data_IF_530140519416
#
_entry.id   IF_530140519416
#
_cell.length_a   1.000
_cell.length_b   1.000
_cell.length_c   1.000
_cell.angle_alpha   90.00
_cell.angle_beta   90.00
_cell.angle_gamma   90.00
#
_symmetry.space_group_name_H-M   'P 1'
#
loop_
_entity.id
_entity.type
_entity.pdbx_description
1 polymer ?
#
# COMPACT_ATOMS: atom_id res chain seq x y z
N UNK A 1 -5.38 10.10 -9.38
CA UNK A 1 -5.62 9.15 -10.30
C UNK A 1 -5.50 9.60 -11.96
N UNK A 2 -4.81 8.62 -13.02
CA UNK A 2 -4.16 8.64 -14.14
C UNK A 2 -5.49 7.97 -14.74
N UNK A 3 -6.36 8.45 -15.35
CA UNK A 3 -7.68 8.25 -16.05
C UNK A 3 -7.31 7.16 -16.88
N UNK A 4 -7.98 5.81 -16.91
CA UNK A 4 -7.85 4.61 -17.54
C UNK A 4 -6.64 3.81 -17.17
N UNK A 5 -5.83 3.83 -15.73
CA UNK A 5 -5.17 3.43 -15.55
C UNK A 5 -5.36 2.43 -14.74
N UNK A 6 -5.13 0.94 -14.71
CA UNK A 6 -5.61 -0.05 -13.55
C UNK A 6 -4.67 -0.21 -12.58
N UNK A 7 -4.55 1.03 -11.22
CA UNK A 7 -3.82 1.57 -10.42
C UNK A 7 -3.47 0.31 -9.40
N UNK A 8 -4.44 -0.50 -9.29
CA UNK A 8 -4.25 -1.98 -8.20
C UNK A 8 -3.02 -2.61 -9.04
N UNK A 9 -3.68 -2.85 -9.89
CA UNK A 9 -2.31 -3.63 -10.80
C UNK A 9 -0.86 -3.47 -10.48
N UNK A 10 -1.00 -1.96 -11.51
CA UNK A 10 -0.12 -1.29 -11.54
C UNK A 10 0.81 -0.72 -10.33
N UNK A 11 0.59 -1.22 -9.08
CA UNK A 11 0.90 -1.03 -7.71
C UNK A 11 1.19 -2.30 -7.68
N UNK A 12 0.92 -3.52 -7.41
CA UNK A 12 1.58 -4.46 -7.53
C UNK A 12 2.41 -4.75 -8.46
N UNK A 13 2.73 -4.88 -9.75
CA UNK A 13 3.54 -4.88 -10.09
C UNK A 13 5.17 -3.55 -9.92
N UNK A 14 4.58 -2.49 -9.40
CA UNK A 14 5.70 -1.45 -9.20
C UNK A 14 6.47 -2.65 -7.56
N UNK A 15 5.49 -2.91 -6.64
CA UNK A 15 6.13 -3.54 -5.37
C UNK A 15 7.00 -4.49 -5.53
N UNK A 16 6.61 -4.95 -6.53
CA UNK A 16 7.38 -6.68 -7.13
C UNK A 16 8.58 -6.42 -7.85
N UNK A 17 8.40 -5.46 -8.57
CA UNK A 17 9.50 -4.62 -9.44
C UNK A 17 10.80 -3.94 -8.34
N UNK A 18 10.37 -3.40 -7.48
CA UNK A 18 11.24 -2.24 -7.31
C UNK A 18 11.88 -3.73 -6.03
N UNK A 19 11.31 -4.48 -5.10
CA UNK A 19 11.61 -5.47 -3.98
C UNK A 19 12.74 -6.25 -4.91
N UNK A 20 12.50 -6.68 -6.46
CA UNK A 20 13.54 -7.49 -6.67
C UNK A 20 14.47 -6.55 -7.42
N UNK A 21 14.81 -5.24 -7.05
CA UNK A 21 16.05 -4.57 -7.43
C UNK A 21 16.94 -3.44 -6.28
N UNK A 22 15.90 -3.95 -4.81
CA UNK A 22 16.61 -3.48 -3.60
C UNK A 22 16.37 -4.27 -2.68
N UNK A 23 17.28 -4.54 -1.72
CA UNK A 23 16.29 -4.97 -0.39
C UNK A 23 16.01 -4.09 0.82
N UNK A 24 16.10 -2.44 0.60
CA UNK A 24 15.66 -1.85 1.91
C UNK A 24 13.43 -2.12 1.33
N UNK A 25 13.51 -1.64 2.83
CA UNK A 25 12.01 -1.74 3.27
C UNK A 25 11.11 -0.41 1.89
N UNK A 26 10.02 -0.72 1.55
CA UNK A 26 8.98 0.32 0.95
C UNK A 26 7.92 0.79 1.82
N UNK A 27 7.59 2.30 1.47
CA UNK A 27 6.40 2.53 1.85
C UNK A 27 5.33 2.97 0.36
N UNK A 28 4.70 1.77 0.76
CA UNK A 28 3.49 2.03 0.06
C UNK A 28 2.43 3.44 -0.15
N UNK A 29 1.89 4.59 -0.35
CA UNK A 29 1.22 5.50 -0.36
C UNK A 29 0.17 5.48 -1.47
N UNK A 30 -0.73 5.12 -1.19
CA UNK A 30 -2.04 5.30 -2.19
C UNK A 30 -3.66 5.75 -1.55
N UNK A 31 -3.93 6.75 -2.06
CA UNK A 31 -5.28 7.54 -1.47
C UNK A 31 -6.51 6.36 -2.23
N UNK A 32 -6.00 5.15 -3.44
CA UNK A 32 -7.10 3.95 -3.61
C UNK A 32 -6.75 2.69 -2.65
N UNK A 33 -8.04 2.28 -1.87
CA UNK A 33 -7.92 1.21 -1.02
C UNK A 33 -8.04 -0.21 -1.31
N UNK A 34 -8.54 -0.51 -2.91
CA UNK A 34 -7.77 -1.05 -3.75
C UNK A 34 -7.10 -1.49 -4.39
N UNK A 35 -5.93 -0.40 -4.05
CA UNK A 35 -4.67 -0.38 -5.25
C UNK A 35 -3.80 -0.33 -3.66
N UNK A 36 -3.87 0.25 -2.59
CA UNK A 36 -3.40 -0.22 -1.59
C UNK A 36 -3.20 -1.55 -0.73
N UNK A 37 -4.21 -2.37 -0.83
CA UNK A 37 -4.64 -3.71 -1.03
C UNK A 37 -4.01 -4.61 -1.74
N UNK A 38 -3.78 -4.21 -2.89
CA UNK A 38 -3.23 -5.03 -4.07
C UNK A 38 -1.56 -4.93 -3.90
N UNK A 39 -1.04 -4.21 -3.63
CA UNK A 39 0.17 -3.58 -3.17
C UNK A 39 0.69 -4.21 -1.84
N UNK A 40 -0.21 -4.51 -1.08
CA UNK A 40 0.27 -5.31 0.30
C UNK A 40 0.23 -6.39 0.15
N UNK A 41 -0.63 -6.82 -0.40
CA UNK A 41 -0.91 -8.26 -0.83
C UNK A 41 0.52 -8.96 -1.56
N UNK A 42 1.12 -7.94 -2.12
CA UNK A 42 2.54 -8.99 -2.91
C UNK A 42 3.81 -8.60 -2.16
N UNK A 43 3.45 -7.67 -1.18
CA UNK A 43 4.90 -7.02 -0.60
C UNK A 43 5.51 -8.57 -0.08
N UNK A 44 6.80 -8.74 -0.06
CA UNK A 44 7.66 -9.49 0.68
C UNK A 44 8.23 -8.56 2.13
N UNK A 45 7.87 -9.43 3.33
CA UNK A 45 8.24 -8.74 4.70
C UNK A 45 7.18 -7.65 5.05
N UNK A 46 7.57 -7.29 6.32
CA UNK A 46 6.56 -5.91 6.44
C UNK A 46 6.66 -4.26 6.02
N UNK A 47 5.30 -4.31 5.12
CA UNK A 47 5.78 -2.56 5.15
C UNK A 47 5.48 -1.67 5.35
N UNK A 48 5.60 -0.52 4.98
CA UNK A 48 5.38 0.83 5.46
C UNK A 48 4.17 1.29 4.60
N UNK A 49 3.11 1.99 5.33
CA UNK A 49 1.61 2.04 4.76
C UNK A 49 2.01 3.76 4.78
N UNK A 50 2.19 4.85 4.35
CA UNK A 50 2.42 6.29 4.24
C UNK A 50 1.22 7.07 4.49
N UNK A 51 0.74 7.92 5.23
CA UNK A 51 -0.14 8.80 5.20
C UNK A 51 -1.00 8.18 5.63
N UNK A 52 -2.03 7.84 6.94
CA UNK A 52 -3.42 8.47 6.71
C UNK A 52 -3.61 9.70 7.41
N UNK A 53 -4.11 10.62 6.01
CA UNK A 53 -4.81 12.05 7.04
C UNK A 53 -5.78 11.25 8.05
N UNK A 54 -5.93 12.00 8.85
CA UNK A 54 -6.85 11.99 10.35
C UNK A 54 -8.40 11.95 9.76
N UNK A 55 -9.11 11.81 9.01
CA UNK A 55 -10.17 11.45 7.82
C UNK A 55 -10.44 9.87 8.31
N UNK A 56 -10.99 10.16 9.87
CA UNK A 56 -12.01 8.67 10.41
C UNK A 56 -12.65 7.87 9.29
N UNK A 57 -13.13 7.62 8.07
CA UNK A 57 -13.74 6.94 7.15
C UNK A 57 -12.39 6.18 6.67
N UNK A 58 -11.00 7.37 6.04
CA UNK A 58 -9.88 6.67 5.84
C UNK A 58 -8.88 5.56 6.90
N UNK A 59 -9.54 5.48 7.93
CA UNK A 59 -8.82 5.42 9.28
C UNK A 59 -9.36 3.70 8.84
N UNK A 60 -10.62 3.78 9.25
CA UNK A 60 -11.36 2.26 9.06
C UNK A 60 -11.35 1.65 8.05
N UNK A 61 -11.02 2.01 7.17
CA UNK A 61 -10.83 1.19 6.17
C UNK A 61 -9.35 0.80 5.62
N UNK A 62 -8.25 1.48 6.25
CA UNK A 62 -6.69 1.02 6.28
C UNK A 62 -6.55 0.63 7.48
N UNK A 63 -7.09 0.92 8.92
CA UNK A 63 -6.29 -0.27 9.86
C UNK A 63 -6.71 -1.86 9.16
N UNK A 64 -7.88 -2.09 9.37
CA UNK A 64 -8.22 -3.55 8.58
C UNK A 64 -7.02 -4.07 7.67
N UNK A 65 -6.41 -3.62 6.81
CA UNK A 65 -5.27 -3.52 5.79
C UNK A 65 -4.35 -3.64 6.43
N UNK A 66 -4.09 -2.56 7.27
CA UNK A 66 -2.25 -2.66 8.10
C UNK A 66 -2.85 -4.21 9.14
N UNK A 67 -3.28 -4.66 9.26
CA UNK A 67 -3.30 -5.38 10.57
C UNK A 67 -3.79 -6.66 9.90
N UNK A 68 -4.30 -6.69 8.34
CA UNK A 68 -4.56 -8.04 7.40
C UNK A 68 -3.01 -8.49 7.74
N UNK A 69 -2.23 -7.55 6.70
CA UNK A 69 -1.12 -7.54 6.34
C UNK A 69 0.32 -7.32 6.87
N UNK A 70 -0.03 -7.07 8.24
CA UNK A 70 1.17 -6.57 9.64
C UNK A 70 2.03 -5.16 9.18
N UNK A 71 1.26 -4.60 8.41
CA UNK A 71 1.74 -3.34 8.21
C UNK A 71 2.39 -2.26 8.91
N UNK A 72 3.29 -1.37 8.85
CA UNK A 72 3.39 -0.06 9.32
C UNK A 72 2.72 0.87 9.32
N UNK A 73 2.27 1.90 10.00
CA UNK A 73 1.57 3.08 9.57
C UNK A 73 1.78 3.94 10.06
N UNK A 74 2.17 5.46 8.83
CA UNK A 74 2.90 6.99 9.48
C UNK A 74 1.42 7.95 9.70
N UNK A 75 1.84 7.78 11.33
CA UNK A 75 0.20 8.95 11.34
C UNK A 75 0.84 10.42 11.53
#
# INVERSE_FOLDING_TARGET
GIPLADEPAILADCVKLVQSLTDVPLSIDSSIVAALESGLSVYQGKPLVNSVTGEEERLEQVLPLVKKYNAAVVA
#
